data_IF_186169806580
#
_entry.id   IF_186169806580
#
_cell.length_a   1.000
_cell.length_b   1.000
_cell.length_c   1.000
_cell.angle_alpha   90.00
_cell.angle_beta   90.00
_cell.angle_gamma   90.00
#
_symmetry.space_group_name_H-M   'P 1'
#
loop_
_entity.id
_entity.type
_entity.pdbx_description
1 polymer ?
#
# COMPACT_ATOMS: atom_id res chain seq x y z
N UNK A 1 3.46 -26.95 7.80
CA UNK A 1 4.06 -25.71 6.69
C UNK A 1 5.15 -25.91 6.35
N UNK A 2 5.42 -26.30 4.79
CA UNK A 2 6.20 -26.87 4.06
C UNK A 2 7.11 -25.54 4.38
N UNK A 3 8.78 -25.74 3.93
CA UNK A 3 9.76 -24.69 3.73
C UNK A 3 9.24 -23.53 2.60
N UNK A 4 9.11 -24.30 1.72
CA UNK A 4 8.71 -23.53 0.15
C UNK A 4 8.10 -22.23 0.51
N UNK A 5 6.68 -22.97 1.33
CA UNK A 5 5.46 -22.26 2.34
C UNK A 5 6.31 -20.87 2.69
N UNK A 6 7.31 -21.15 3.79
CA UNK A 6 7.37 -20.13 4.59
C UNK A 6 8.48 -18.73 3.99
N UNK A 7 9.77 -19.57 2.98
CA UNK A 7 10.09 -18.70 1.88
C UNK A 7 9.69 -17.80 1.02
N UNK A 8 8.13 -18.57 0.14
CA UNK A 8 7.31 -17.76 -0.50
C UNK A 8 6.75 -16.30 0.56
N UNK A 9 6.04 -16.68 1.62
CA UNK A 9 5.34 -16.06 2.13
C UNK A 9 6.32 -15.03 3.03
N UNK A 10 8.25 -15.39 2.76
CA UNK A 10 8.66 -14.41 3.41
C UNK A 10 8.95 -13.28 2.37
N UNK A 11 9.44 -13.62 1.04
CA UNK A 11 9.65 -13.01 -0.17
C UNK A 11 8.06 -11.98 -0.85
N UNK A 12 6.85 -12.59 -0.09
CA UNK A 12 5.80 -11.54 -0.52
C UNK A 12 5.88 -10.42 0.48
N UNK A 13 6.28 -10.11 1.88
CA UNK A 13 6.11 -9.63 2.73
C UNK A 13 7.67 -8.75 2.56
N UNK A 14 8.74 -9.22 2.06
CA UNK A 14 9.95 -8.64 1.89
C UNK A 14 9.21 -7.31 0.61
N UNK A 15 8.64 -7.81 -0.08
CA UNK A 15 8.09 -7.01 -1.67
C UNK A 15 7.28 -5.72 -1.38
N UNK A 16 6.08 -6.49 -0.27
CA UNK A 16 4.94 -5.56 0.33
C UNK A 16 6.02 -4.40 1.44
N UNK A 17 6.68 -4.57 2.30
CA UNK A 17 7.65 -3.87 2.46
C UNK A 17 8.45 -2.98 1.98
N UNK A 18 9.06 -3.50 0.49
CA UNK A 18 10.06 -2.40 -0.22
C UNK A 18 9.20 -1.39 -0.75
N UNK A 19 7.79 -1.95 -0.71
CA UNK A 19 6.99 -0.95 -1.86
C UNK A 19 6.59 -0.11 -0.43
N UNK A 20 5.91 0.00 0.78
CA UNK A 20 5.85 0.54 1.79
C UNK A 20 6.72 2.03 1.93
N UNK A 21 7.89 1.19 2.40
CA UNK A 21 9.20 2.13 2.19
C UNK A 21 9.04 3.26 0.98
N UNK A 22 9.51 2.55 -0.15
CA UNK A 22 8.92 3.61 -1.16
C UNK A 22 8.12 4.25 -1.40
N UNK A 23 7.12 4.25 -0.87
CA UNK A 23 5.81 5.30 -0.83
C UNK A 23 5.99 6.16 0.14
N UNK A 24 5.93 5.39 1.47
CA UNK A 24 6.13 5.83 2.65
C UNK A 24 7.25 7.45 2.84
N UNK A 25 8.85 7.09 2.32
CA UNK A 25 9.73 8.08 2.21
C UNK A 25 9.48 9.02 0.87
N UNK A 26 8.73 8.74 0.04
CA UNK A 26 7.87 9.57 -1.29
C UNK A 26 6.80 10.64 -0.75
N UNK A 27 5.96 9.79 0.29
CA UNK A 27 5.11 10.89 0.44
C UNK A 27 5.57 11.70 1.97
N UNK A 28 6.49 11.29 3.09
CA UNK A 28 7.59 12.19 3.67
C UNK A 28 7.72 13.27 2.90
N UNK A 29 8.77 13.13 1.78
CA UNK A 29 9.62 14.08 1.00
C UNK A 29 8.53 15.36 0.44
N UNK A 30 7.54 14.84 -0.68
CA UNK A 30 6.63 15.61 -0.91
C UNK A 30 5.88 16.20 0.08
N UNK A 31 5.10 15.57 1.49
CA UNK A 31 4.45 16.45 2.02
C UNK A 31 5.10 17.63 3.34
N UNK A 32 6.55 16.90 3.58
CA UNK A 32 7.41 17.55 4.30
C UNK A 32 7.88 18.98 3.50
N UNK A 33 8.13 18.51 2.35
CA UNK A 33 8.22 19.89 1.59
C UNK A 33 7.71 20.92 1.55
N UNK A 34 6.05 20.85 1.32
CA UNK A 34 4.60 21.07 1.44
C UNK A 34 4.65 22.21 2.76
N UNK A 35 4.97 21.23 3.75
CA UNK A 35 5.25 22.02 5.20
C UNK A 35 5.96 22.56 5.42
N UNK A 36 7.21 22.67 5.06
CA UNK A 36 8.79 23.30 4.80
C UNK A 36 7.94 24.45 4.01
N UNK A 37 7.64 24.57 2.55
CA UNK A 37 6.76 25.73 2.25
C UNK A 37 6.02 26.60 2.83
N UNK A 38 5.34 26.02 3.68
CA UNK A 38 4.09 26.45 4.33
C UNK A 38 4.52 27.67 5.57
N UNK A 39 5.43 27.06 6.64
CA UNK A 39 5.98 27.33 7.56
C UNK A 39 7.01 28.71 7.34
N UNK A 40 7.60 28.29 5.93
CA UNK A 40 8.78 29.36 5.23
C UNK A 40 7.54 30.75 5.25
N UNK A 41 6.37 30.73 4.39
CA UNK A 41 5.33 31.61 4.16
C UNK A 41 5.03 32.26 4.99
N UNK A 42 4.85 31.67 6.18
CA UNK A 42 4.33 31.87 7.53
C UNK A 42 4.84 32.68 8.43
N UNK A 43 6.32 32.15 8.11
CA UNK A 43 7.39 33.26 8.92
C UNK A 43 7.48 34.24 8.64
N UNK A 44 7.50 34.81 7.48
CA UNK A 44 7.52 35.81 6.52
C UNK A 44 6.25 36.69 5.89
N UNK A 45 5.04 36.39 6.02
CA UNK A 45 3.56 36.96 6.27
C UNK A 45 2.87 37.27 7.12
N UNK A 46 3.10 36.50 8.41
CA UNK A 46 2.26 36.49 9.43
C UNK A 46 3.18 37.10 10.73
N UNK A 47 3.06 38.47 11.56
CA UNK A 47 4.11 38.67 12.49
C UNK A 47 3.52 38.23 14.08
N UNK A 48 2.61 37.10 13.95
CA UNK A 48 2.48 36.14 15.28
C UNK A 48 3.05 35.51 15.07
N UNK A 49 2.95 34.65 13.87
CA UNK A 49 3.88 32.83 13.42
C UNK A 49 5.56 33.49 13.61
N UNK A 50 5.84 34.65 12.95
CA UNK A 50 7.32 34.98 12.89
C UNK A 50 7.55 34.61 14.46
N UNK A 51 7.37 35.80 15.51
CA UNK A 51 7.34 35.34 16.87
C UNK A 51 7.34 34.30 17.78
N UNK A 52 6.73 33.23 17.35
CA UNK A 52 6.86 31.71 17.32
C UNK A 52 8.71 31.14 17.51
N UNK A 53 8.67 30.06 18.38
CA UNK A 53 10.04 29.60 18.76
C UNK A 53 10.50 28.80 17.31
N UNK A 54 11.57 28.62 17.23
CA UNK A 54 12.52 27.74 15.80
C UNK A 54 11.60 25.81 16.45
N UNK A 55 11.91 25.69 17.59
CA UNK A 55 11.77 24.07 17.47
C UNK A 55 10.49 23.81 17.73
N UNK A 56 9.04 24.82 17.90
CA UNK A 56 7.83 24.96 17.52
C UNK A 56 7.66 24.76 15.49
N UNK A 57 8.18 25.79 15.08
CA UNK A 57 7.94 25.48 13.32
C UNK A 57 8.77 24.41 13.25
N UNK A 58 9.98 23.69 13.53
CA UNK A 58 10.60 22.28 13.33
C UNK A 58 9.84 21.04 13.29
N UNK A 59 8.75 21.51 14.54
CA UNK A 59 7.92 20.44 14.99
C UNK A 59 6.72 20.30 14.25
N UNK A 60 6.55 21.61 13.32
CA UNK A 60 5.10 21.35 12.32
C UNK A 60 5.95 20.96 11.07
N UNK A 61 7.06 21.24 10.90
CA UNK A 61 7.72 20.67 9.24
C UNK A 61 7.79 18.91 9.46
N UNK A 62 8.00 18.66 10.94
CA UNK A 62 8.90 17.22 11.16
C UNK A 62 7.40 16.48 11.06
N UNK A 63 6.44 17.27 11.34
CA UNK A 63 4.40 16.29 11.64
C UNK A 63 4.22 16.28 10.38
N UNK A 64 4.67 17.32 9.26
CA UNK A 64 3.96 17.14 8.37
C UNK A 64 4.63 16.05 7.13
N UNK A 65 5.88 15.84 7.48
CA UNK A 65 6.64 14.72 6.76
C UNK A 65 6.27 13.38 7.55
N UNK A 66 5.80 13.67 8.86
CA UNK A 66 5.56 12.37 9.07
C UNK A 66 4.15 11.62 8.95
N UNK A 67 3.44 13.19 8.35
CA UNK A 67 1.94 12.43 7.79
C UNK A 67 2.06 11.98 6.63
N UNK A 68 2.84 12.82 6.05
CA UNK A 68 3.25 11.78 4.85
C UNK A 68 3.77 11.05 4.09
N UNK A 69 5.11 10.26 5.56
CA UNK A 69 5.19 9.12 5.39
C UNK A 69 4.10 8.19 5.38
N UNK A 70 3.10 7.81 6.32
CA UNK A 70 2.33 7.16 7.01
C UNK A 70 1.11 6.84 5.90
N UNK A 71 0.62 8.39 5.60
CA UNK A 71 -0.23 8.24 4.49
C UNK A 71 0.51 7.54 3.04
N UNK A 72 1.58 7.78 2.64
CA UNK A 72 2.44 7.47 1.59
C UNK A 72 2.48 5.40 2.14
N UNK A 73 2.91 5.38 2.51
CA UNK A 73 2.89 3.74 3.24
C UNK A 73 1.63 2.84 3.32
N UNK A 74 0.80 4.00 3.77
CA UNK A 74 -0.45 2.83 4.27
C UNK A 74 -1.49 2.74 2.43
N UNK A 75 -1.28 3.98 1.64
CA UNK A 75 -1.67 3.72 0.41
C UNK A 75 -1.23 2.90 -0.62
N UNK A 76 0.23 2.16 -0.46
CA UNK A 76 0.57 1.61 -1.37
C UNK A 76 0.18 0.45 -0.32
N UNK A 77 0.21 -0.14 0.39
CA UNK A 77 -0.65 -1.27 1.02
C UNK A 77 -1.67 -1.49 0.84
N UNK A 78 -2.87 -0.85 0.70
CA UNK A 78 -4.12 -0.63 0.30
C UNK A 78 -4.14 -0.95 -1.22
N UNK A 79 -3.54 -0.36 -1.83
CA UNK A 79 -3.14 -0.53 -3.65
C UNK A 79 -3.07 -1.63 -3.71
N UNK A 80 -1.68 -2.20 -3.32
CA UNK A 80 -1.55 -3.34 -3.68
C UNK A 80 -2.25 -4.78 -3.00
N UNK A 81 -2.92 -4.26 -1.98
CA UNK A 81 -4.04 -5.86 -1.56
C UNK A 81 -5.16 -5.52 -2.43
N UNK A 82 -5.42 -4.36 -2.82
CA UNK A 82 -6.60 -4.02 -3.87
C UNK A 82 -6.49 -5.04 -5.23
N UNK A 83 -5.04 -4.71 -5.80
CA UNK A 83 -4.61 -5.36 -6.67
C UNK A 83 -4.42 -6.94 -6.48
N UNK A 84 -4.38 -7.60 -5.54
CA UNK A 84 -4.38 -8.75 -5.05
C UNK A 84 -5.70 -9.28 -5.06
N UNK A 85 -6.08 -8.92 -4.59
CA UNK A 85 -7.84 -8.62 -4.37
C UNK A 85 -8.77 -9.03 -5.89
N UNK A 86 -8.33 -7.84 -6.80
CA UNK A 86 -8.81 -7.74 -8.05
C UNK A 86 -8.24 -9.16 -8.80
N UNK A 87 -6.86 -9.55 -8.75
CA UNK A 87 -6.47 -10.64 -9.73
C UNK A 87 -7.54 -11.57 -9.29
N UNK A 88 -7.52 -12.18 -7.92
CA UNK A 88 -7.72 -13.41 -7.56
C UNK A 88 -9.27 -13.66 -7.73
N UNK A 89 -10.05 -12.34 -7.67
CA UNK A 89 -11.70 -12.28 -7.85
C UNK A 89 -11.73 -12.26 -9.80
N UNK A 90 -11.09 -12.27 -10.44
CA UNK A 90 -10.77 -12.46 -11.93
C UNK A 90 -10.48 -14.16 -12.13
N UNK A 91 -9.46 -14.51 -11.20
CA UNK A 91 -9.46 -15.85 -11.46
C UNK A 91 -10.41 -16.40 -11.22
N UNK A 92 -11.44 -16.14 -9.83
CA UNK A 92 -12.36 -17.10 -9.28
C UNK A 92 -13.60 -16.85 -10.72
N UNK A 93 -13.85 -15.77 -11.58
CA UNK A 93 -14.38 -15.52 -11.91
C UNK A 93 -14.21 -16.23 -13.60
N UNK A 94 -13.24 -16.16 -13.46
CA UNK A 94 -13.00 -17.47 -14.90
C UNK A 94 -12.88 -18.72 -14.37
N UNK A 95 -12.44 -19.15 -13.41
CA UNK A 95 -12.72 -20.30 -12.73
C UNK A 95 -14.30 -20.48 -13.41
N UNK A 96 -15.50 -20.06 -12.29
CA UNK A 96 -16.89 -20.30 -12.47
C UNK A 96 -17.01 -20.30 -13.87
N UNK A 97 -16.85 -19.33 -14.60
CA UNK A 97 -16.94 -19.44 -15.72
C UNK A 97 -16.51 -20.92 -17.20
N UNK A 98 -15.36 -21.15 -16.93
CA UNK A 98 -14.82 -22.15 -17.32
C UNK A 98 -15.68 -23.56 -16.81
N UNK A 99 -15.74 -23.89 -15.32
CA UNK A 99 -16.50 -24.91 -14.52
C UNK A 99 -17.84 -25.05 -15.40
N UNK A 100 -18.95 -23.87 -15.20
CA UNK A 100 -20.26 -23.40 -16.41
C UNK A 100 -20.32 -24.10 -17.40
N UNK A 101 -19.38 -23.71 -18.14
CA UNK A 101 -19.52 -24.32 -19.69
C UNK A 101 -19.18 -25.84 -19.57
N UNK A 102 -18.78 -26.06 -19.11
CA UNK A 102 -18.59 -28.02 -18.68
C UNK A 102 -19.76 -28.62 -17.80
N UNK A 103 -20.64 -27.83 -17.40
CA UNK A 103 -21.79 -28.27 -17.46
C UNK A 103 -21.82 -28.66 -15.84
N UNK A 104 -20.90 -28.21 -15.08
CA UNK A 104 -20.57 -28.76 -14.19
C UNK A 104 -20.99 -27.30 -12.88
N UNK A 105 -21.22 -27.60 -11.53
CA UNK A 105 -21.34 -26.64 -10.81
C UNK A 105 -20.20 -25.98 -9.82
N UNK A 106 -20.08 -24.89 -9.65
CA UNK A 106 -18.83 -23.79 -9.46
C UNK A 106 -18.85 -23.98 -7.55
N UNK A 107 -18.55 -25.77 -7.26
CA UNK A 107 -17.92 -25.53 -6.26
C UNK A 107 -17.24 -25.54 -5.64
N UNK A 108 -16.46 -25.27 -4.64
CA UNK A 108 -15.28 -24.97 -3.71
C UNK A 108 -14.60 -26.19 -4.37
N UNK A 109 -14.91 -27.17 -4.88
CA UNK A 109 -13.91 -28.71 -4.56
C UNK A 109 -13.80 -28.63 -6.27
N UNK A 110 -14.81 -28.19 -7.01
CA UNK A 110 -14.51 -28.37 -8.57
C UNK A 110 -13.54 -27.07 -8.73
N UNK A 111 -13.99 -25.94 -8.19
CA UNK A 111 -12.82 -24.72 -8.30
C UNK A 111 -11.34 -25.04 -8.22
N UNK A 112 -10.81 -26.14 -6.92
CA UNK A 112 -9.74 -26.67 -6.37
C UNK A 112 -9.65 -27.56 -7.56
N UNK A 113 -10.01 -28.32 -7.67
CA UNK A 113 -9.60 -29.63 -9.49
C UNK A 113 -9.25 -28.37 -10.15
N UNK A 114 -10.38 -27.75 -10.92
CA UNK A 114 -9.98 -26.61 -12.15
C UNK A 114 -8.37 -25.80 -11.63
N UNK A 115 -7.78 -25.65 -10.32
CA UNK A 115 -6.76 -24.82 -9.96
C UNK A 115 -5.60 -26.05 -10.11
N UNK A 116 -5.63 -27.09 -9.67
CA UNK A 116 -4.82 -28.01 -10.24
C UNK A 116 -4.68 -28.58 -11.53
N UNK A 117 -5.68 -28.94 -12.69
CA UNK A 117 -5.88 -28.97 -14.07
C UNK A 117 -4.87 -27.92 -14.50
N UNK A 118 -5.20 -26.46 -14.16
CA UNK A 118 -4.67 -25.37 -14.43
C UNK A 118 -2.76 -25.83 -14.47
N UNK A 119 -2.16 -26.45 -13.63
CA UNK A 119 -0.87 -26.25 -12.99
C UNK A 119 -0.31 -25.06 -12.19
N UNK A 120 -1.01 -24.04 -11.73
CA UNK A 120 -0.77 -23.47 -10.88
C UNK A 120 -1.36 -23.94 -9.55
#
# INVERSE_FOLDING_TARGET
>A
MSERSRAQLKADVDHAYGLQIRAGSKGAAQIGAAGLGAVTIAHYTWPFFRRQTLPFKAFLVMGSAMAGLVIGADNALLTHEAERRRTENAIRKEARMDIARRGLVPTETEIARWRAEQGR
#
